data_IF_332795386399
#
_entry.id   IF_332795386399
#
_cell.length_a   1.000
_cell.length_b   1.000
_cell.length_c   1.000
_cell.angle_alpha   90.00
_cell.angle_beta   90.00
_cell.angle_gamma   90.00
#
_symmetry.space_group_name_H-M   'P 1'
#
loop_
_entity.id
_entity.type
_entity.pdbx_description
1 polymer ?
#
# COMPACT_ATOMS: atom_id res chain seq x y z
N UNK A 1 36.08 8.87 9.04
CA UNK A 1 34.77 10.26 8.85
C UNK A 1 34.05 9.69 7.59
N UNK A 2 34.23 9.02 6.84
CA UNK A 2 33.64 7.79 5.66
C UNK A 2 31.89 7.14 6.13
N UNK A 3 32.30 6.47 7.18
CA UNK A 3 31.08 5.56 7.49
C UNK A 3 30.10 6.51 8.01
N UNK A 4 29.96 7.51 8.90
CA UNK A 4 29.00 8.43 8.99
C UNK A 4 28.09 9.68 7.84
N UNK A 5 28.67 9.38 6.65
CA UNK A 5 28.21 10.04 5.85
C UNK A 5 27.29 8.88 4.61
N UNK A 6 27.62 7.69 5.06
CA UNK A 6 27.05 6.44 3.73
C UNK A 6 25.27 5.87 4.97
N UNK A 7 25.65 6.30 6.37
CA UNK A 7 24.44 5.78 7.04
C UNK A 7 23.47 6.75 7.02
N UNK A 8 23.81 8.03 7.14
CA UNK A 8 23.20 9.44 6.48
C UNK A 8 22.05 9.32 5.49
N UNK A 9 22.71 8.76 3.90
CA UNK A 9 22.40 9.04 3.05
C UNK A 9 21.55 7.34 2.79
N UNK A 10 21.28 6.53 3.49
CA UNK A 10 20.61 5.52 3.43
C UNK A 10 19.67 5.41 3.96
N UNK A 11 19.76 6.26 5.45
CA UNK A 11 18.48 6.85 5.92
C UNK A 11 17.35 7.96 5.11
N UNK A 12 18.25 8.43 5.02
CA UNK A 12 17.55 9.79 3.83
C UNK A 12 16.70 8.69 2.69
N UNK A 13 16.90 7.80 2.18
CA UNK A 13 16.44 6.66 0.90
C UNK A 13 15.16 6.35 1.62
N UNK A 14 14.74 5.22 2.43
CA UNK A 14 14.19 4.89 3.34
C UNK A 14 13.41 6.34 3.58
N UNK A 15 13.47 6.94 4.25
CA UNK A 15 12.53 7.94 4.98
C UNK A 15 11.72 8.75 3.01
N UNK A 16 12.91 8.79 2.62
CA UNK A 16 12.17 9.41 1.21
C UNK A 16 11.37 8.54 0.59
N UNK A 17 11.25 6.99 0.30
CA UNK A 17 10.44 5.98 0.35
C UNK A 17 9.24 5.97 0.96
N UNK A 18 9.48 6.10 1.84
CA UNK A 18 8.25 6.33 2.95
C UNK A 18 6.93 7.14 2.69
N UNK A 19 8.02 8.59 2.38
CA UNK A 19 6.88 9.64 2.29
C UNK A 19 6.54 9.73 0.86
N UNK A 20 6.75 8.91 -0.16
CA UNK A 20 6.35 8.67 -1.53
C UNK A 20 5.31 7.63 -1.07
N UNK A 21 5.15 6.46 -0.33
CA UNK A 21 4.58 5.63 -0.18
C UNK A 21 3.08 6.42 0.33
N UNK A 22 3.30 7.04 1.64
CA UNK A 22 2.06 7.74 1.80
C UNK A 22 1.61 8.85 1.06
N UNK A 23 2.39 9.44 -0.31
CA UNK A 23 1.72 10.29 -0.55
C UNK A 23 0.96 9.25 -1.98
N UNK A 24 1.67 8.39 -1.99
CA UNK A 24 0.81 6.75 -3.11
C UNK A 24 -0.39 6.57 -2.75
N UNK A 25 -0.59 6.40 -1.29
CA UNK A 25 -1.79 6.07 -0.66
C UNK A 25 -2.24 6.90 -0.55
N UNK A 26 -2.39 8.37 -0.18
CA UNK A 26 -3.54 9.51 -0.47
C UNK A 26 -4.30 9.71 -1.94
N UNK A 27 -2.68 9.63 -2.66
CA UNK A 27 -3.90 9.79 -4.07
C UNK A 27 -4.25 8.19 -4.48
N UNK A 28 -4.01 7.26 -3.84
CA UNK A 28 -4.75 6.20 -4.50
C UNK A 28 -6.37 5.65 -4.02
N UNK A 29 -6.56 6.46 -2.45
CA UNK A 29 -7.71 6.56 -1.62
C UNK A 29 -8.34 7.49 -2.28
N UNK A 30 -7.57 8.84 -2.67
CA UNK A 30 -8.44 9.63 -3.31
C UNK A 30 -9.22 9.66 -4.88
N UNK A 31 -8.17 9.15 -5.68
CA UNK A 31 -8.64 9.06 -7.30
C UNK A 31 -9.16 7.73 -7.76
N UNK A 32 -10.89 7.66 -8.06
CA UNK A 32 -11.36 6.72 -8.39
C UNK A 32 -12.60 6.93 -9.13
N UNK A 33 -13.40 6.11 -9.54
CA UNK A 33 -14.98 6.47 -10.39
C UNK A 33 -15.93 6.84 -9.68
N UNK A 34 -15.51 7.25 -8.30
CA UNK A 34 -16.44 8.50 -8.09
C UNK A 34 -15.71 9.50 -7.77
N UNK A 35 -15.88 10.67 -7.59
CA UNK A 35 -14.71 12.04 -7.54
C UNK A 35 -15.38 12.54 -5.83
N UNK A 36 -14.40 12.04 -5.01
CA UNK A 36 -14.12 12.70 -3.54
C UNK A 36 -13.03 13.30 -3.62
N UNK A 37 -13.64 14.36 -3.54
CA UNK A 37 -12.50 15.55 -2.61
C UNK A 37 -11.59 14.92 -1.77
N UNK A 38 -10.16 15.18 -2.07
CA UNK A 38 -9.23 15.04 -0.48
C UNK A 38 -9.64 15.56 0.84
N UNK A 39 -10.33 16.68 0.87
CA UNK A 39 -10.99 17.15 1.62
C UNK A 39 -12.22 16.26 2.60
N UNK A 40 -12.66 15.73 1.64
CA UNK A 40 -14.05 14.54 2.03
C UNK A 40 -13.36 13.60 2.64
N UNK A 41 -12.20 12.92 1.60
CA UNK A 41 -11.22 11.84 1.72
C UNK A 41 -10.37 12.33 3.44
N UNK A 42 -9.74 13.06 3.74
CA UNK A 42 -9.42 13.08 4.88
C UNK A 42 -10.37 13.51 5.77
N UNK A 43 -11.43 13.75 5.68
CA UNK A 43 -12.68 13.61 7.13
C UNK A 43 -13.43 12.22 7.53
N UNK A 44 -13.32 11.87 6.51
CA UNK A 44 -13.89 10.14 6.67
C UNK A 44 -13.02 9.50 7.41
N UNK A 45 -11.56 9.55 7.13
CA UNK A 45 -10.74 8.89 7.59
C UNK A 45 -10.70 9.31 9.14
N UNK A 46 -10.41 10.70 9.32
CA UNK A 46 -10.73 11.19 10.63
C UNK A 46 -11.90 11.07 11.65
N UNK A 47 -12.91 10.90 10.63
CA UNK A 47 -14.32 10.21 11.76
C UNK A 47 -14.21 9.11 12.07
N UNK A 48 -13.77 8.23 11.42
CA UNK A 48 -13.59 6.51 11.35
C UNK A 48 -12.79 6.86 12.67
N UNK A 49 -11.49 7.51 12.87
CA UNK A 49 -11.10 7.39 13.76
C UNK A 49 -11.38 8.38 15.33
N UNK A 50 -12.65 8.85 15.24
CA UNK A 50 -13.82 9.61 16.24
C UNK A 50 -13.21 11.34 16.42
N UNK A 51 -12.63 11.56 15.55
CA UNK A 51 -11.84 12.89 15.94
C UNK A 51 -12.58 14.06 14.91
N UNK A 52 -13.87 13.57 14.17
CA UNK A 52 -14.81 14.39 13.56
C UNK A 52 -15.78 13.86 14.15
N UNK A 53 -17.21 14.67 14.42
CA UNK A 53 -18.56 14.15 14.19
C UNK A 53 -19.86 15.21 13.60
N UNK A 54 -19.20 16.26 13.02
CA UNK A 54 -20.25 17.50 12.14
C UNK A 54 -19.78 17.44 11.02
N UNK A 55 -19.38 16.74 9.68
CA UNK A 55 -19.43 17.32 8.26
C UNK A 55 -21.02 16.59 7.81
N UNK A 56 -21.75 16.80 7.05
CA UNK A 56 -22.78 16.62 6.46
C UNK A 56 -22.16 15.94 4.90
N UNK A 57 -21.27 14.59 4.79
CA UNK A 57 -20.83 14.00 3.53
C UNK A 57 -21.65 13.01 3.27
N UNK A 58 -21.79 12.59 2.09
CA UNK A 58 -23.14 11.97 1.39
C UNK A 58 -22.85 10.45 1.69
N UNK A 59 -23.39 9.59 2.12
CA UNK A 59 -23.26 8.77 2.96
C UNK A 59 -22.55 7.79 1.39
N UNK A 60 -22.89 7.60 0.36
CA UNK A 60 -22.64 7.02 -0.73
C UNK A 60 -20.92 7.33 -0.82
N UNK A 61 -20.11 8.29 -0.46
CA UNK A 61 -18.79 8.76 -0.50
C UNK A 61 -17.71 8.04 0.54
N UNK A 62 -18.90 8.04 1.59
CA UNK A 62 -18.78 7.02 3.18
C UNK A 62 -18.62 5.74 2.53
N UNK A 63 -19.14 5.03 1.80
CA UNK A 63 -19.28 3.20 1.75
C UNK A 63 -18.41 3.33 0.98
N UNK A 64 -17.87 3.93 -0.06
CA UNK A 64 -17.21 3.87 -1.55
C UNK A 64 -15.37 3.88 -1.06
N UNK A 65 -15.21 4.68 0.00
CA UNK A 65 -14.07 5.03 0.49
C UNK A 65 -13.65 4.21 1.45
N UNK A 66 -14.59 3.90 2.68
CA UNK A 66 -14.22 2.56 3.36
C UNK A 66 -14.51 1.33 3.03
N UNK A 67 -15.65 1.06 2.22
CA UNK A 67 -15.77 -0.43 1.72
C UNK A 67 -14.72 -0.50 0.78
N UNK A 68 -14.63 0.10 0.09
CA UNK A 68 -14.25 -0.35 -1.17
C UNK A 68 -12.66 0.08 -1.76
N UNK A 69 -12.60 1.30 -1.69
CA UNK A 69 -11.30 1.45 -1.87
C UNK A 69 -10.30 1.60 -1.05
N UNK A 70 -10.61 1.86 0.75
CA UNK A 70 -9.45 1.69 1.85
C UNK A 70 -9.01 0.26 2.16
N UNK A 71 -9.75 -0.85 1.86
CA UNK A 71 -9.86 -2.18 1.57
C UNK A 71 -8.61 -2.32 0.60
N UNK A 72 -8.93 -2.11 -0.61
CA UNK A 72 -8.22 -2.61 -1.94
C UNK A 72 -7.18 -2.14 -1.32
N UNK A 73 -6.82 -0.64 -1.65
CA UNK A 73 -5.23 0.25 -1.22
C UNK A 73 -4.84 -0.73 -0.11
N UNK A 74 -5.24 -0.95 1.13
CA UNK A 74 -4.31 -2.06 2.27
C UNK A 74 -3.81 -2.94 1.27
N UNK A 75 -4.77 -4.07 0.68
CA UNK A 75 -4.83 -5.10 -0.13
C UNK A 75 -3.20 -5.00 -0.72
N UNK A 76 -3.34 -3.90 -1.81
CA UNK A 76 -2.30 -3.68 -2.82
C UNK A 76 -0.95 -3.47 -1.62
N UNK A 77 -0.94 -2.94 -0.61
CA UNK A 77 0.16 -2.30 0.21
C UNK A 77 1.13 -3.86 0.54
N UNK A 78 -0.30 -4.64 1.19
CA UNK A 78 0.20 -5.97 1.63
C UNK A 78 0.63 -6.98 0.77
N UNK A 79 0.43 -6.87 -0.30
CA UNK A 79 0.56 -7.70 -1.77
C UNK A 79 1.91 -7.13 -1.96
N UNK A 80 2.28 -6.13 -2.12
CA UNK A 80 3.75 -5.24 -2.20
C UNK A 80 4.80 -5.41 -1.24
N UNK A 81 4.52 -5.42 -0.26
CA UNK A 81 5.49 -5.87 1.00
C UNK A 81 5.81 -7.52 1.01
N UNK A 82 4.79 -8.38 0.77
CA UNK A 82 4.69 -9.53 0.67
C UNK A 82 5.96 -10.00 -0.47
N UNK A 83 5.50 -9.81 -2.19
CA UNK A 83 6.07 -9.80 -3.18
C UNK A 83 7.61 -9.33 -2.80
N UNK A 84 7.77 -8.16 -2.32
CA UNK A 84 9.32 -7.19 -1.78
C UNK A 84 9.75 -8.23 -0.80
N UNK A 85 9.47 -8.49 0.48
CA UNK A 85 10.22 -9.24 1.00
C UNK A 85 10.69 -10.95 0.54
N UNK A 86 9.49 -11.52 -0.18
CA UNK A 86 9.84 -12.51 -0.97
C UNK A 86 11.23 -12.65 -1.73
N UNK A 87 10.71 -11.65 -2.33
CA UNK A 87 11.91 -11.28 -3.81
C UNK A 87 13.43 -10.94 -2.72
N UNK A 88 13.28 -10.56 -1.79
CA UNK A 88 14.82 -9.64 -1.30
C UNK A 88 15.48 -11.20 -0.57
N UNK A 89 14.76 -12.15 -0.07
CA UNK A 89 14.52 -13.70 0.31
C UNK A 89 15.38 -14.33 -0.32
N UNK A 90 14.13 -14.69 -1.57
CA UNK A 90 14.87 -15.66 -2.74
C UNK A 90 16.43 -14.77 -3.42
N UNK A 91 16.45 -14.11 -3.53
CA UNK A 91 17.77 -13.42 -4.15
C UNK A 91 19.09 -13.30 -3.07
N UNK A 92 18.79 -13.57 -2.00
CA UNK A 92 19.52 -13.80 -0.90
C UNK A 92 20.25 -15.49 -1.00
N UNK A 93 19.07 -16.40 -0.78
CA UNK A 93 19.60 -17.43 -0.70
C UNK A 93 20.12 -18.14 -1.90
N UNK A 94 19.13 -17.52 -3.17
CA UNK A 94 19.90 -18.10 -4.14
C UNK A 94 21.16 -17.60 -4.67
N UNK A 95 21.08 -16.07 -4.74
CA UNK A 95 22.39 -15.31 -4.47
C UNK A 95 22.30 -15.07 -6.34
N UNK A 96 21.52 -14.60 -6.71
CA UNK A 96 21.21 -14.65 -8.16
C UNK A 96 20.14 -13.63 -7.56
N UNK A 97 20.57 -12.19 -8.58
CA UNK A 97 19.61 -11.00 -8.67
C UNK A 97 18.22 -11.19 -9.63
N UNK A 98 18.51 -12.25 -10.82
CA UNK A 98 17.55 -12.48 -11.18
C UNK A 98 16.23 -13.53 -11.18
N UNK A 99 16.72 -14.10 -9.66
CA UNK A 99 15.11 -14.89 -9.02
C UNK A 99 14.08 -14.40 -8.59
N UNK A 100 12.64 -14.31 -9.59
CA UNK A 100 11.69 -13.56 -8.98
C UNK A 100 10.60 -14.66 -8.47
N UNK A 101 10.16 -14.16 -7.37
CA UNK A 101 9.14 -15.20 -6.34
C UNK A 101 7.93 -15.73 -7.75
N UNK A 102 8.01 -15.29 -8.45
CA UNK A 102 6.91 -16.39 -9.72
C UNK A 102 7.74 -17.60 -9.95
N UNK A 103 8.72 -17.82 -9.94
CA UNK A 103 9.69 -19.06 -10.65
C UNK A 103 9.00 -19.88 -9.49
N UNK A 104 8.71 -19.76 -7.72
CA UNK A 104 8.38 -20.80 -6.87
C UNK A 104 7.10 -21.37 -7.34
N UNK A 105 6.71 -20.50 -7.86
CA UNK A 105 4.70 -20.74 -7.57
C UNK A 105 3.97 -20.13 -6.87
N UNK A 106 4.06 -18.82 -6.60
CA UNK A 106 3.44 -17.60 -5.76
C UNK A 106 2.52 -17.35 -7.07
N UNK A 107 2.53 -17.22 -8.08
CA UNK A 107 1.63 -16.54 -9.58
C UNK A 107 0.42 -17.95 -9.13
N UNK A 108 1.16 -19.29 -9.47
CA UNK A 108 0.14 -20.28 -9.33
C UNK A 108 -0.89 -20.67 -8.82
N UNK A 109 0.13 -20.22 -7.13
CA UNK A 109 -0.77 -20.70 -5.94
C UNK A 109 -1.62 -19.29 -6.05
N UNK A 110 -1.58 -18.42 -6.35
CA UNK A 110 -2.41 -17.46 -5.93
C UNK A 110 -3.45 -17.44 -7.26
N UNK A 111 -3.45 -17.74 -8.60
CA UNK A 111 -4.75 -18.38 -9.12
C UNK A 111 -5.42 -19.21 -8.44
N UNK A 112 -5.18 -20.40 -7.92
CA UNK A 112 -5.54 -21.17 -7.29
C UNK A 112 -6.17 -20.82 -6.20
N UNK A 113 -5.87 -19.70 -5.26
CA UNK A 113 -6.45 -19.11 -4.27
C UNK A 113 -8.03 -18.21 -4.63
N UNK A 114 -7.58 -17.75 -5.92
CA UNK A 114 -8.60 -16.69 -6.08
C UNK A 114 -9.54 -17.82 -6.94
N UNK A 115 -9.63 -18.53 -7.31
CA UNK A 115 -10.54 -19.68 -7.80
C UNK A 115 -11.51 -20.38 -6.39
N UNK A 116 -10.75 -20.21 -5.76
CA UNK A 116 -11.50 -20.79 -3.95
C UNK A 116 -12.46 -19.46 -3.59
N UNK A 117 -12.06 -18.38 -3.96
CA UNK A 117 -12.47 -17.12 -3.55
C UNK A 117 -13.60 -16.48 -4.27
N UNK A 118 -14.19 -17.03 -5.12
CA UNK A 118 -15.21 -16.82 -6.24
C UNK A 118 -16.13 -17.91 -6.02
#
# INVERSE_FOLDING_TARGET
MIKLNNFNRISFFFISMFFVLILLFFIAVTFGPVNISFYDTFIIICQKFGFYQHELIPDASKIVLLNIRLPRVILAILVGLGLGTSGAILQGLFRNPLVDPGFIGVSSGAAVGAMFAI
#
